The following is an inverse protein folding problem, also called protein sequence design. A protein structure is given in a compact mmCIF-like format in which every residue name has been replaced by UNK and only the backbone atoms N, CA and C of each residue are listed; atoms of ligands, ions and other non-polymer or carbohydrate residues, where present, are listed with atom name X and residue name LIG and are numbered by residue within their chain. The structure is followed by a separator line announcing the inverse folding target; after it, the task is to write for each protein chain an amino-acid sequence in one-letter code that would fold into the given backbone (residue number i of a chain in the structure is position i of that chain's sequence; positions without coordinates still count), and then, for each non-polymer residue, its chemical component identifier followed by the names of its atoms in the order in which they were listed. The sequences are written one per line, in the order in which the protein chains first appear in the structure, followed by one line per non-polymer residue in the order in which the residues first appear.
data_IF_679691072825
#
_entry.id   IF_679691072825
#
_cell.length_a   1.000
_cell.length_b   1.000
_cell.length_c   1.000
_cell.angle_alpha   90.00
_cell.angle_beta   90.00
_cell.angle_gamma   90.00
#
_symmetry.space_group_name_H-M   'P 1'
#
loop_
_entity.id
_entity.type
_entity.pdbx_description
1 polymer ?
#
# COMPACT_ATOMS: atom_id res chain seq x y z
N UNK A 1 -1.67 -7.81 -12.05
CA UNK A 1 -1.99 -9.51 -11.66
C UNK A 1 -0.67 -10.19 -11.58
N UNK A 2 0.41 -9.58 -11.95
CA UNK A 2 1.93 -10.22 -11.19
C UNK A 2 2.03 -10.02 -9.98
N UNK A 3 1.80 -8.92 -9.06
CA UNK A 3 1.81 -8.85 -7.80
C UNK A 3 0.67 -9.71 -7.14
N UNK A 4 -0.33 -9.54 -7.30
CA UNK A 4 -1.72 -10.70 -6.51
C UNK A 4 -0.71 -12.08 -6.88
N UNK A 5 -0.59 -12.51 -7.72
CA UNK A 5 0.30 -14.22 -7.97
C UNK A 5 1.65 -13.70 -6.75
N UNK A 6 2.29 -13.05 -6.82
CA UNK A 6 3.72 -12.68 -5.84
C UNK A 6 2.96 -12.94 -4.43
N UNK A 7 2.02 -11.91 -3.76
CA UNK A 7 1.05 -12.16 -2.39
C UNK A 7 0.76 -13.30 -2.45
N UNK A 8 0.41 -14.05 -2.91
CA UNK A 8 -0.64 -15.31 -3.05
C UNK A 8 0.59 -16.27 -3.11
N UNK A 9 1.73 -16.41 -3.67
CA UNK A 9 3.02 -16.62 -3.17
C UNK A 9 4.05 -16.76 -1.85
N UNK A 10 3.37 -15.46 -1.40
CA UNK A 10 4.25 -15.62 -0.39
C UNK A 10 3.30 -15.57 1.24
N UNK A 11 1.81 -15.99 0.84
CA UNK A 11 0.92 -16.07 1.48
C UNK A 11 0.30 -17.65 1.60
N UNK A 12 1.24 -18.18 0.33
CA UNK A 12 1.16 -20.02 0.85
C UNK A 12 2.09 -20.32 1.38
N UNK A 13 3.65 -20.07 0.99
CA UNK A 13 4.86 -20.39 1.59
C UNK A 13 5.46 -19.78 3.18
N UNK A 14 5.17 -20.01 4.55
CA UNK A 14 4.76 -20.06 5.60
C UNK A 14 6.47 -19.56 6.13
N UNK A 15 7.48 -20.10 5.66
CA UNK A 15 8.41 -20.46 6.07
C UNK A 15 9.42 -19.76 6.04
N UNK A 16 9.90 -18.38 5.03
CA UNK A 16 11.00 -17.46 4.96
C UNK A 16 10.84 -16.38 6.17
N UNK A 17 11.38 -16.30 7.32
CA UNK A 17 11.51 -15.30 7.94
C UNK A 17 10.70 -14.49 8.29
N UNK A 18 11.35 -13.66 9.51
CA UNK A 18 11.13 -12.34 10.54
C UNK A 18 10.79 -11.10 9.97
N UNK A 19 10.29 -10.88 8.78
CA UNK A 19 10.29 -9.72 8.05
C UNK A 19 8.96 -9.06 8.89
N UNK A 20 8.68 -8.16 8.59
CA UNK A 20 7.67 -7.18 8.79
C UNK A 20 6.61 -7.52 7.88
N UNK A 21 5.25 -7.78 8.03
CA UNK A 21 4.18 -8.22 7.12
C UNK A 21 4.12 -6.97 5.81
N UNK A 22 4.77 -5.87 6.05
CA UNK A 22 4.85 -4.94 5.16
C UNK A 22 6.05 -4.77 4.21
N UNK A 23 7.18 -5.36 4.92
CA UNK A 23 8.31 -5.91 4.30
C UNK A 23 7.95 -6.93 3.26
N UNK A 24 7.19 -7.97 3.46
CA UNK A 24 6.98 -8.96 2.46
C UNK A 24 6.57 -8.60 2.01
N UNK A 25 5.52 -7.64 1.86
CA UNK A 25 4.21 -6.91 1.07
C UNK A 25 4.92 -5.78 -0.07
N UNK A 26 6.08 -5.55 0.55
CA UNK A 26 7.14 -4.34 -0.01
C UNK A 26 8.17 -5.33 -1.06
N UNK A 27 8.55 -6.59 -0.16
CA UNK A 27 9.56 -7.10 -1.27
C UNK A 27 8.79 -7.62 -2.52
N UNK A 28 7.89 -8.45 -2.25
CA UNK A 28 6.85 -9.07 -3.25
C UNK A 28 6.38 -8.06 -4.43
N UNK A 29 5.91 -6.65 -3.72
CA UNK A 29 5.84 -5.43 -4.95
C UNK A 29 7.04 -5.34 -5.70
N UNK A 30 7.85 -5.24 -4.93
CA UNK A 30 9.20 -4.54 -5.66
C UNK A 30 9.62 -6.05 -6.67
N UNK A 31 9.77 -7.31 -6.43
CA UNK A 31 10.23 -8.12 -6.93
C UNK A 31 9.21 -8.62 -8.40
N UNK A 32 7.67 -7.89 -8.25
CA UNK A 32 6.81 -8.03 -9.45
C UNK A 32 6.81 -6.62 -10.24
N UNK A 33 7.07 -5.52 -9.51
CA UNK A 33 7.29 -4.39 -10.26
C UNK A 33 8.63 -4.49 -11.34
N UNK A 34 10.05 -5.15 -10.53
CA UNK A 34 11.18 -4.99 -11.10
C UNK A 34 10.88 -6.05 -12.71
N UNK A 35 10.33 -7.26 -12.22
CA UNK A 35 9.94 -8.29 -13.12
C UNK A 35 8.96 -7.34 -13.98
N UNK A 36 8.36 -6.86 -13.79
CA UNK A 36 7.37 -6.08 -15.18
C UNK A 36 8.42 -4.93 -16.26
N UNK A 37 9.36 -4.37 -15.21
CA UNK A 37 10.04 -3.45 -16.18
C UNK A 37 11.63 -4.18 -16.66
N UNK A 38 12.17 -5.21 -16.12
CA UNK A 38 12.63 -6.00 -17.01
C UNK A 38 12.13 -6.25 -18.14
N UNK A 39 10.84 -7.35 -17.94
CA UNK A 39 10.33 -8.19 -19.13
C UNK A 39 9.77 -6.40 -20.02
N UNK A 40 9.27 -5.24 -19.79
CA UNK A 40 8.92 -3.93 -20.61
C UNK A 40 9.85 -3.64 -21.35
N UNK A 41 11.45 -3.73 -20.51
CA UNK A 41 12.22 -3.09 -21.65
C UNK A 41 12.91 -4.13 -22.97
N UNK A 42 12.68 -5.32 -22.13
CA UNK A 42 13.01 -6.29 -23.34
C UNK A 42 12.09 -6.14 -24.53
N UNK A 43 10.54 -5.62 -24.68
CA UNK A 43 9.59 -5.15 -25.53
C UNK A 43 9.86 -4.05 -25.81
N UNK A 44 9.80 -2.58 -25.03
CA UNK A 44 10.03 -1.56 -25.59
C UNK A 44 11.11 -0.65 -24.63
N UNK A 45 11.73 -0.11 -25.93
CA UNK A 45 13.09 0.25 -26.44
C UNK A 45 13.74 1.65 -26.01
N UNK A 46 12.26 2.66 -25.33
CA UNK A 46 12.07 4.04 -24.90
C UNK A 46 11.99 4.32 -23.26
N UNK A 47 12.89 5.26 -22.94
CA UNK A 47 13.22 5.22 -20.85
C UNK A 47 11.99 6.20 -21.18
N UNK A 48 11.20 6.30 -21.71
CA UNK A 48 9.76 7.34 -21.30
C UNK A 48 8.86 6.35 -20.85
N UNK A 49 8.83 5.34 -21.87
CA UNK A 49 7.63 4.33 -21.02
C UNK A 49 8.07 3.60 -19.87
N UNK A 50 9.48 3.55 -19.55
CA UNK A 50 9.54 3.40 -18.04
C UNK A 50 9.24 4.19 -16.84
N UNK A 51 10.36 5.41 -17.50
CA UNK A 51 9.40 6.29 -16.51
C UNK A 51 8.00 6.74 -15.90
N UNK A 52 6.79 6.65 -17.36
CA UNK A 52 5.79 6.52 -16.81
C UNK A 52 4.87 5.24 -16.04
N UNK A 53 5.74 3.63 -16.25
CA UNK A 53 5.72 2.78 -15.00
C UNK A 53 5.64 2.78 -13.81
N UNK A 54 7.10 3.67 -13.10
CA UNK A 54 7.38 4.29 -12.15
C UNK A 54 6.77 5.13 -11.23
N UNK A 55 6.45 6.39 -12.32
CA UNK A 55 5.98 7.57 -11.29
C UNK A 55 4.80 7.51 -12.13
N UNK A 56 4.16 7.11 -12.76
CA UNK A 56 2.76 7.17 -13.22
C UNK A 56 2.20 8.78 -13.92
N UNK A 57 2.19 8.67 -15.06
CA UNK A 57 0.77 10.05 -15.48
C UNK A 57 -0.30 9.70 -15.06
N UNK A 58 -0.85 10.56 -13.72
CA UNK A 58 -1.67 10.97 -12.87
C UNK A 58 -3.02 11.78 -14.30
N UNK A 59 -2.31 11.84 -14.91
CA UNK A 59 -3.07 13.35 -15.89
C UNK A 59 -3.78 12.21 -17.01
N UNK A 60 -3.58 10.98 -17.16
CA UNK A 60 -4.15 9.89 -18.45
C UNK A 60 -4.57 8.80 -17.88
N UNK A 61 -5.33 8.60 -16.77
CA UNK A 61 -6.26 7.53 -16.17
C UNK A 61 -7.45 7.15 -17.30
N UNK A 62 -7.26 6.05 -17.45
CA UNK A 62 -8.79 5.48 -18.42
C UNK A 62 -9.95 5.40 -17.70
N UNK A 63 -10.72 5.99 -18.67
CA UNK A 63 -12.16 5.96 -17.80
C UNK A 63 -12.79 5.20 -17.16
N UNK A 64 -12.53 3.33 -17.28
CA UNK A 64 -12.59 2.60 -16.88
C UNK A 64 -11.98 2.18 -15.83
N UNK A 65 -10.80 3.11 -15.62
CA UNK A 65 -9.99 2.55 -14.16
C UNK A 65 -11.02 3.51 -12.98
N UNK A 66 -11.62 4.61 -13.17
CA UNK A 66 -12.43 5.59 -12.15
C UNK A 66 -13.55 4.64 -12.01
N UNK A 67 -14.29 3.60 -12.30
CA UNK A 67 -15.29 3.06 -11.62
C UNK A 67 -14.57 1.71 -11.13
N UNK A 68 -13.84 1.07 -11.77
CA UNK A 68 -12.86 -0.43 -11.58
C UNK A 68 -12.36 0.00 -9.74
N UNK A 69 -11.42 1.34 -9.38
CA UNK A 69 -10.54 1.61 -8.29
C UNK A 69 -11.80 1.40 -7.31
N UNK A 70 -13.00 2.39 -7.21
CA UNK A 70 -13.83 2.50 -5.97
C UNK A 70 -14.53 1.05 -5.98
N UNK A 71 -14.72 0.39 -6.84
CA UNK A 71 -15.82 -0.80 -6.69
C UNK A 71 -14.76 -1.47 -5.93
N UNK A 72 -13.92 -1.88 -6.38
CA UNK A 72 -12.61 -2.88 -5.65
C UNK A 72 -12.36 -2.47 -4.02
N UNK A 73 -11.72 -0.93 -4.07
CA UNK A 73 -11.34 -0.42 -2.86
C UNK A 73 -13.01 -0.62 -1.69
N UNK A 74 -15.00 -0.80 -2.46
CA UNK A 74 -15.27 -0.72 -1.76
C UNK A 74 -15.38 -2.44 -1.10
N UNK A 75 -15.79 -3.34 -1.87
CA UNK A 75 -15.46 -4.44 -2.06
C UNK A 75 -14.60 -5.03 -0.73
N UNK A 76 -12.96 -4.87 -0.66
CA UNK A 76 -11.72 -4.88 0.53
C UNK A 76 -12.47 -3.76 1.74
N UNK A 77 -12.93 -2.68 1.46
CA UNK A 77 -13.39 -2.52 2.60
C UNK A 77 -14.55 -3.18 3.64
N UNK A 78 -15.87 -3.91 2.56
CA UNK A 78 -16.34 -4.39 3.02
C UNK A 78 -15.97 -5.81 3.82
N UNK A 79 -14.83 -6.40 3.07
CA UNK A 79 -14.48 -7.67 3.82
C UNK A 79 -13.81 -6.84 4.84
N UNK A 80 -12.96 -6.20 4.67
CA UNK A 80 -11.94 -5.89 5.97
C UNK A 80 -13.26 -5.51 7.21
N UNK A 81 -14.21 -4.67 7.28
CA UNK A 81 -15.26 -4.08 7.96
C UNK A 81 -15.84 -5.43 8.66
N UNK A 82 -16.63 -6.91 7.56
CA UNK A 82 -16.68 -7.98 8.40
C UNK A 82 -15.89 -8.82 8.84
N UNK A 83 -14.71 -8.79 8.82
CA UNK A 83 -13.43 -9.64 9.45
C UNK A 83 -12.92 -9.00 10.27
N UNK A 84 -13.38 -7.59 10.77
CA UNK A 84 -12.28 -6.73 11.53
C UNK A 84 -11.74 -7.35 13.00
N UNK A 85 -12.24 -8.08 13.54
CA UNK A 85 -11.91 -8.25 14.43
C UNK A 85 -11.32 -9.34 14.43
N UNK A 86 -11.76 -10.21 13.71
CA UNK A 86 -10.62 -11.85 13.07
C UNK A 86 -9.30 -11.41 12.83
N UNK A 87 -9.28 -10.19 11.94
CA UNK A 87 -7.97 -9.69 11.43
C UNK A 87 -7.34 -9.20 12.52
N UNK A 88 -7.33 -8.24 13.50
CA UNK A 88 -6.62 -8.00 14.63
C UNK A 88 -6.06 -9.05 15.00
N UNK A 89 -7.25 -10.46 15.65
CA UNK A 89 -7.03 -11.18 16.19
C UNK A 89 -5.71 -11.95 15.55
N UNK A 90 -5.83 -12.37 14.65
CA UNK A 90 -4.84 -13.07 13.70
C UNK A 90 -3.54 -12.43 13.45
N UNK A 91 -3.57 -10.80 13.50
CA UNK A 91 -2.20 -10.49 13.47
C UNK A 91 -1.39 -9.67 14.21
N UNK A 92 -1.76 -9.75 15.49
CA UNK A 92 -1.47 -9.59 17.41
C UNK A 92 -1.01 -10.56 17.68
N UNK A 93 -1.81 -12.12 17.72
CA UNK A 93 -1.45 -13.34 18.11
C UNK A 93 -1.99 -14.24 17.87
N UNK A 94 -1.18 -14.70 16.67
CA UNK A 94 -1.64 -15.83 15.35
C UNK A 94 -1.06 -17.42 16.58
N UNK A 95 -0.57 -16.63 17.85
CA UNK A 95 -0.54 -18.38 18.17
C UNK A 95 -1.37 -18.63 19.31
N UNK A 96 -1.95 -17.50 20.18
CA UNK A 96 -3.53 -17.63 20.78
C UNK A 96 -5.03 -17.76 19.94
N UNK A 97 -4.56 -17.30 18.32
CA UNK A 97 -5.93 -17.57 17.72
C UNK A 97 -5.94 -18.96 17.28
N UNK A 98 -4.59 -19.75 17.16
CA UNK A 98 -4.49 -20.93 16.65
C UNK A 98 -5.16 -21.61 17.42
N UNK A 99 -4.90 -21.46 18.98
CA UNK A 99 -5.41 -21.71 20.67
C UNK A 99 -6.93 -22.09 20.86
N UNK A 100 -7.23 -21.09 20.03
CA UNK A 100 -9.02 -20.87 19.45
C UNK A 100 -9.41 -21.36 18.24
N UNK A 101 -8.92 -22.42 17.82
CA UNK A 101 -9.05 -23.03 16.52
C UNK A 101 -9.64 -21.91 15.37
N UNK A 102 -8.92 -20.68 15.11
CA UNK A 102 -9.18 -19.63 13.80
C UNK A 102 -8.17 -20.10 12.96
N UNK A 103 -8.77 -19.95 11.82
CA UNK A 103 -8.26 -20.17 10.85
C UNK A 103 -7.24 -19.37 10.62
N UNK A 104 -6.30 -19.27 10.99
CA UNK A 104 -4.75 -17.98 10.36
C UNK A 104 -4.82 -18.03 9.59
N UNK A 105 -4.08 -19.39 9.14
CA UNK A 105 -3.82 -19.54 7.41
C UNK A 105 -4.95 -18.69 6.30
N UNK A 106 -5.89 -18.86 6.36
CA UNK A 106 -7.18 -18.55 5.92
C UNK A 106 -6.99 -17.12 5.73
N UNK A 107 -7.38 -16.31 7.57
CA UNK A 107 -7.44 -15.21 7.64
C UNK A 107 -6.62 -14.28 7.23
N UNK A 108 -5.30 -14.80 6.99
CA UNK A 108 -3.72 -14.00 6.64
C UNK A 108 -4.04 -14.04 5.12
N UNK A 109 -4.28 -15.27 4.54
CA UNK A 109 -4.15 -15.05 3.10
C UNK A 109 -5.77 -13.98 2.83
N UNK A 110 -6.49 -14.08 3.06
CA UNK A 110 -7.35 -13.21 2.70
C UNK A 110 -7.30 -11.60 2.89
N UNK A 111 -6.16 -11.83 3.88
CA UNK A 111 -5.67 -10.20 4.79
C UNK A 111 -4.97 -9.61 3.30
N UNK A 112 -3.90 -10.68 2.99
CA UNK A 112 -2.88 -10.10 2.04
C UNK A 112 -3.07 -10.27 0.86
N UNK A 113 -3.84 -11.19 0.30
CA UNK A 113 -4.98 -10.94 -0.92
C UNK A 113 -5.61 -9.48 -1.42
N UNK A 114 -6.93 -9.13 -0.71
CA UNK A 114 -7.22 -8.08 -0.37
C UNK A 114 -5.79 -6.88 -0.42
N UNK A 115 -5.06 -6.88 0.13
CA UNK A 115 -3.65 -5.60 -0.14
C UNK A 115 -3.19 -5.72 -1.27
N UNK A 116 -2.89 -7.07 -1.77
CA UNK A 116 -2.42 -7.44 -2.90
C UNK A 116 -3.18 -7.11 -4.23
N UNK A 117 -4.00 -7.48 -3.84
CA UNK A 117 -5.47 -6.39 -4.60
C UNK A 117 -5.34 -5.36 -5.14
N UNK A 118 -5.34 -4.56 -3.75
CA UNK A 118 -5.63 -2.64 -4.13
C UNK A 118 -4.38 -2.64 -4.87
N UNK A 119 -3.04 -3.00 -4.38
CA UNK A 119 -1.59 -2.81 -4.89
C UNK A 119 -1.66 -3.00 -6.39
N UNK A 120 -2.36 -4.38 -7.08
CA UNK A 120 -2.34 -4.50 -8.45
C UNK A 120 -3.06 -3.77 -9.13
N UNK A 121 -4.14 -3.16 -8.81
CA UNK A 121 -4.97 -2.58 -9.13
C UNK A 121 -4.82 -0.61 -9.39
N UNK A 122 -4.31 0.00 -8.17
CA UNK A 122 -3.57 1.19 -7.72
C UNK A 122 -2.52 1.25 -8.89
N UNK A 123 -1.97 0.49 -9.27
CA UNK A 123 -0.33 0.55 -9.77
C UNK A 123 -0.20 0.65 -11.15
N UNK A 124 -1.43 0.18 -11.88
CA UNK A 124 -1.90 0.99 -13.37
C UNK A 124 -2.35 2.33 -13.40
N UNK A 125 -3.02 3.07 -12.21
CA UNK A 125 -3.96 3.57 -12.40
C UNK A 125 -2.44 5.02 -12.29
N UNK A 126 -1.79 4.82 -10.68
CA UNK A 126 -0.49 5.91 -10.42
C UNK A 126 0.45 5.74 -10.24
N UNK A 127 0.74 4.45 -11.35
CA UNK A 127 2.31 3.64 -10.95
C UNK A 127 2.56 3.19 -9.81
N UNK A 128 4.45 2.76 -9.96
CA UNK A 128 4.46 1.54 -9.26
C UNK A 128 4.91 2.69 -7.96
N UNK A 129 5.75 4.17 -7.60
CA UNK A 129 6.09 4.68 -6.49
C UNK A 129 5.09 4.72 -5.59
N UNK A 130 3.89 5.87 -6.01
CA UNK A 130 2.89 6.25 -5.31
C UNK A 130 2.19 5.61 -4.66
N UNK A 131 2.22 4.43 -5.14
CA UNK A 131 1.54 3.35 -4.76
C UNK A 131 1.91 2.25 -3.24
N UNK A 132 3.18 2.28 -3.47
CA UNK A 132 3.99 1.56 -2.23
C UNK A 132 4.14 2.62 -1.16
N UNK A 133 4.43 3.98 -1.49
CA UNK A 133 4.65 5.18 -0.54
C UNK A 133 3.02 5.32 0.36
N UNK A 134 2.08 5.42 -0.50
CA UNK A 134 1.02 5.70 -0.18
C UNK A 134 0.41 4.44 0.89
N UNK A 135 0.23 3.15 0.85
CA UNK A 135 0.13 2.02 1.42
C UNK A 135 1.18 2.05 2.85
N UNK A 136 2.01 2.64 2.72
CA UNK A 136 3.28 2.56 4.04
C UNK A 136 3.36 3.53 4.99
N UNK A 137 3.46 4.77 4.34
CA UNK A 137 3.69 5.74 4.90
C UNK A 137 2.47 6.12 5.92
N UNK A 138 1.05 6.54 5.01
CA UNK A 138 0.20 7.14 6.00
C UNK A 138 0.18 6.18 7.45
N UNK A 139 0.02 4.74 7.07
CA UNK A 139 -0.18 3.76 7.53
C UNK A 139 1.20 3.75 9.19
N UNK A 140 2.24 4.05 8.57
CA UNK A 140 3.65 4.14 9.75
C UNK A 140 3.41 5.62 10.45
N UNK A 141 2.76 6.66 9.62
CA UNK A 141 2.79 7.93 10.53
C UNK A 141 1.65 7.70 11.11
N UNK A 142 0.57 7.30 10.93
CA UNK A 142 -0.73 7.16 12.12
C UNK A 142 -0.50 6.56 13.42
N UNK A 143 0.14 5.40 13.21
CA UNK A 143 1.04 4.85 14.40
C UNK A 143 1.66 5.44 15.21
N UNK A 144 2.14 6.59 14.78
CA UNK A 144 2.58 7.99 15.81
C UNK A 144 1.62 8.53 16.28
N UNK A 145 0.72 8.81 15.68
CA UNK A 145 -0.21 9.73 16.43
C UNK A 145 -1.33 9.44 17.15
N UNK A 146 -1.65 7.73 17.47
CA UNK A 146 -2.45 7.12 18.56
C UNK A 146 -2.14 5.29 18.56
N UNK A 147 -2.29 4.82 19.65
CA UNK A 147 -2.52 3.83 19.86
C UNK A 147 -3.76 2.91 19.59
N UNK A 148 -4.52 3.57 19.46
CA UNK A 148 -6.36 3.29 19.01
C UNK A 148 -6.50 2.44 17.70
N UNK A 149 -5.90 1.37 17.83
CA UNK A 149 -6.41 0.79 15.85
C UNK A 149 -7.35 1.35 15.12
N UNK A 150 -8.75 1.62 15.60
CA UNK A 150 -9.71 2.26 15.10
C UNK A 150 -10.03 3.70 14.51
N UNK A 151 -8.46 4.43 15.38
CA UNK A 151 -8.31 5.81 14.86
C UNK A 151 -6.89 5.57 14.00
N UNK A 152 -6.43 4.63 14.42
CA UNK A 152 -4.54 4.59 13.54
C UNK A 152 -5.88 4.17 11.83
N UNK A 153 -6.60 3.69 11.84
CA UNK A 153 -7.05 3.53 10.11
C UNK A 153 -7.70 4.33 9.73
N UNK A 154 -7.94 5.61 10.87
CA UNK A 154 -9.19 6.72 10.42
C UNK A 154 -7.99 7.64 9.87
N UNK A 155 -6.62 7.43 10.21
CA UNK A 155 -5.76 8.64 10.27
C UNK A 155 -4.87 8.30 9.30
N UNK A 156 -4.69 6.94 9.24
CA UNK A 156 -3.52 6.99 7.69
C UNK A 156 -4.81 6.92 6.15
N UNK A 157 -6.07 6.92 6.72
CA UNK A 157 -6.87 7.18 4.91
C UNK A 157 -6.68 8.65 4.73
N UNK A 158 -6.67 9.48 5.97
CA UNK A 158 -6.86 10.69 6.24
C UNK A 158 -5.34 11.61 5.38
N UNK A 159 -4.04 10.70 6.01
CA UNK A 159 -2.93 11.42 5.78
C UNK A 159 -2.90 10.92 3.75
N UNK A 160 -3.45 9.62 3.74
CA UNK A 160 -3.08 9.07 2.69
C UNK A 160 -3.83 10.21 1.66
N UNK A 161 -5.07 11.03 2.18
CA UNK A 161 -6.11 11.32 1.02
C UNK A 161 -5.33 12.74 0.75
N UNK A 162 -4.42 13.34 1.91
CA UNK A 162 -4.10 14.66 2.11
C UNK A 162 -2.86 14.54 1.61
N UNK A 163 -2.28 13.44 1.10
CA UNK A 163 -1.30 12.95 0.49
C UNK A 163 -1.25 13.52 -0.65
N UNK A 164 -1.90 12.16 -1.37
CA UNK A 164 -2.50 12.35 -2.73
C UNK A 164 -2.78 13.70 -3.61
N UNK A 165 -3.92 14.45 -2.32
CA UNK A 165 -4.50 16.00 -3.12
C UNK A 165 -3.10 16.76 -2.86
N UNK A 166 -2.43 17.00 -1.84
CA UNK A 166 -0.96 17.83 -2.07
C UNK A 166 -0.53 17.48 -3.29
N UNK A 167 -0.07 15.86 -3.56
CA UNK A 167 0.77 15.56 -4.28
C UNK A 167 0.66 16.12 -5.86
N UNK A 168 -0.83 16.09 -5.69
CA UNK A 168 -0.94 16.07 -7.29
C UNK A 168 -1.13 17.64 -7.30
N UNK A 169 -1.47 18.30 -6.38
CA UNK A 169 -1.65 20.16 -6.74
C UNK A 169 -0.13 20.47 -6.99
N UNK A 170 0.77 20.36 -6.43
CA UNK A 170 1.86 20.66 -6.00
C UNK A 170 2.41 20.22 -7.79
N UNK A 171 2.23 18.82 -8.21
CA UNK A 171 2.73 18.10 -9.72
C UNK A 171 2.20 19.23 -10.33
N UNK A 172 0.94 19.81 -10.41
CA UNK A 172 0.27 20.58 -11.52
C UNK A 172 0.80 21.64 -11.16
N UNK A 173 1.12 22.60 -10.50
CA UNK A 173 1.74 23.72 -10.38
C UNK A 173 3.33 23.75 -10.67
N UNK A 174 3.92 22.71 -9.84
CA UNK A 174 5.19 22.72 -10.69
C UNK A 174 5.59 22.11 -11.74
N UNK A 175 4.73 21.45 -12.55
CA UNK A 175 5.16 20.41 -13.42
C UNK A 175 6.21 19.49 -13.36
N UNK A 176 5.92 19.16 -12.48
CA UNK A 176 7.10 17.82 -11.60
C UNK A 176 6.41 16.11 -12.03
N UNK A 177 6.59 15.20 -12.27
CA UNK A 177 5.83 13.81 -11.85
C UNK A 177 5.24 13.57 -11.11
N UNK A 178 4.11 13.49 -11.19
CA UNK A 178 2.83 13.23 -10.14
C UNK A 178 2.56 11.84 -9.05
N UNK A 179 3.23 10.85 -9.72
CA UNK A 179 3.69 9.74 -8.36
C UNK A 179 5.10 10.28 -7.72
N UNK A 180 6.18 10.87 -8.20
CA UNK A 180 6.74 11.26 -7.64
C UNK A 180 6.62 12.40 -6.51
N UNK A 181 6.01 13.46 -6.64
CA UNK A 181 5.03 14.73 -6.10
C UNK A 181 4.20 14.22 -4.49
N UNK A 182 3.73 12.88 -5.09
CA UNK A 182 2.52 12.24 -3.91
C UNK A 182 3.10 11.51 -3.06
N UNK A 183 4.35 10.80 -3.80
CA UNK A 183 5.72 10.29 -2.82
C UNK A 183 6.44 10.96 -1.97
N UNK A 184 6.73 12.23 -1.90
CA UNK A 184 7.42 12.89 -1.38
C UNK A 184 6.30 13.51 -0.38
N UNK A 185 5.08 14.05 -0.45
CA UNK A 185 4.29 14.76 0.29
C UNK A 185 4.19 13.33 1.09
N UNK A 186 3.33 12.05 0.85
CA UNK A 186 3.49 11.29 2.32
C UNK A 186 4.78 10.83 2.63
N UNK A 187 5.96 11.02 2.33
CA UNK A 187 7.56 11.03 3.14
C UNK A 187 7.21 12.34 4.04
N UNK A 188 7.15 13.03 3.48
CA UNK A 188 7.27 14.60 4.46
C UNK A 188 5.88 14.12 5.95
N UNK A 189 4.85 13.87 5.72
CA UNK A 189 3.73 13.71 6.54
C UNK A 189 4.85 12.60 7.29
N UNK A 190 4.90 11.44 6.97
CA UNK A 190 5.72 10.37 7.68
C UNK A 190 7.26 10.90 8.77
N UNK A 191 8.50 12.20 8.06
CA UNK A 191 9.15 13.00 8.85
C UNK A 191 8.24 13.62 9.66
N UNK A 192 7.54 14.07 9.50
CA UNK A 192 6.43 15.07 10.32
C UNK A 192 6.10 13.90 11.60
N UNK A 193 5.73 13.19 11.65
CA UNK A 193 4.87 11.91 12.30
C UNK A 193 6.11 11.33 13.01
N UNK A 194 7.36 11.32 12.54
CA UNK A 194 8.47 11.08 13.12
C UNK A 194 8.65 11.99 14.41
N UNK A 195 9.18 13.34 14.44
CA UNK A 195 9.01 14.55 14.55
C UNK A 195 8.37 14.61 15.80
N UNK A 196 7.30 14.86 15.41
CA UNK A 196 6.36 13.83 16.91
C UNK A 196 6.23 13.66 17.76
N UNK A 197 6.25 12.10 17.63
CA UNK A 197 6.36 11.15 18.04
C UNK A 197 7.65 11.33 19.33
N UNK A 198 9.20 12.05 18.69
CA UNK A 198 10.16 12.07 19.72
C UNK A 198 9.81 13.29 20.68
N UNK A 199 9.06 14.52 20.41
CA UNK A 199 8.56 15.15 20.87
C UNK A 199 7.60 14.77 22.20
N UNK A 200 6.74 13.99 22.29
CA UNK A 200 5.55 13.20 23.09
C UNK A 200 6.50 12.25 23.86
N UNK A 201 7.68 11.62 23.58
CA UNK A 201 8.53 10.93 24.10
C UNK A 201 9.58 11.88 25.49
N UNK A 202 9.27 12.85 25.11
CA UNK A 202 10.47 14.05 26.07
C UNK A 202 9.27 14.78 26.68
N UNK A 203 8.23 14.47 26.77
CA UNK A 203 6.77 15.25 27.80
C UNK A 203 6.39 14.07 28.45
#
# INVERSE_FOLDING_TARGET
MMTALAALFFALKKDFFRISQEGAIGFGYLLASGAVVIIGNLITHEAHDIADILFGSAVVVDPKEVYIVPGVALFCIFIHWLFFKDFIFVSFDPETAQLFKYPVRVLNTVLLLTVGIVIAITTRALGALPVFGLTVLPSLTALFLTERLKLVFIFSVLIGVLSAMLGYYFSFVLSIPTGASITTCASLFFILGIGWREVRLLI
#
